data_IF_374736404567
#
_entry.id   IF_374736404567
#
_cell.length_a   1.000
_cell.length_b   1.000
_cell.length_c   1.000
_cell.angle_alpha   90.00
_cell.angle_beta   90.00
_cell.angle_gamma   90.00
#
_symmetry.space_group_name_H-M   'P 1'
#
loop_
_entity.id
_entity.type
_entity.pdbx_description
1 polymer ?
#
# COMPACT_ATOMS: atom_id res chain seq x y z
N UNK A 1 -0.61 -6.12 -7.91
CA UNK A 1 -1.84 -5.84 -7.41
C UNK A 1 -2.93 -6.12 -8.80
N UNK A 2 -3.86 -7.28 -8.50
CA UNK A 2 -4.64 -7.45 -9.41
C UNK A 2 -5.82 -6.72 -10.01
N UNK A 3 -6.80 -7.42 -11.20
CA UNK A 3 -7.82 -6.40 -11.32
C UNK A 3 -9.18 -6.36 -10.33
N UNK A 4 -9.59 -7.38 -9.71
CA UNK A 4 -10.33 -7.63 -8.85
C UNK A 4 -10.16 -7.28 -7.14
N UNK A 5 -8.84 -6.58 -6.84
CA UNK A 5 -8.10 -6.28 -6.04
C UNK A 5 -8.85 -4.54 -6.45
N UNK A 6 -8.06 -4.31 -7.31
CA UNK A 6 -8.10 -2.83 -8.09
C UNK A 6 -9.90 -2.73 -7.78
N UNK A 7 -10.73 -3.15 -8.41
CA UNK A 7 -12.05 -2.88 -8.18
C UNK A 7 -12.86 -3.02 -6.62
N UNK A 8 -11.99 -3.54 -6.10
CA UNK A 8 -13.08 -3.78 -5.15
C UNK A 8 -12.39 -2.50 -4.20
N UNK A 9 -10.94 -2.07 -4.39
CA UNK A 9 -10.69 -1.22 -3.64
C UNK A 9 -11.35 0.61 -4.11
N UNK A 10 -11.25 0.48 -5.86
CA UNK A 10 -11.93 1.60 -5.92
C UNK A 10 -13.37 1.48 -5.42
N UNK A 11 -13.97 0.39 -5.24
CA UNK A 11 -15.54 0.57 -4.28
C UNK A 11 -14.80 0.68 -3.20
N UNK A 12 -14.60 0.53 -2.59
CA UNK A 12 -13.92 0.50 -0.94
C UNK A 12 -13.95 2.20 -0.89
N UNK A 13 -13.43 2.98 -1.86
CA UNK A 13 -13.16 4.28 -1.66
C UNK A 13 -14.59 5.31 -2.21
N UNK A 14 -15.48 4.22 -2.62
CA UNK A 14 -16.92 5.00 -2.84
C UNK A 14 -16.81 5.73 -4.22
N UNK A 15 -15.70 5.29 -5.26
CA UNK A 15 -15.57 5.96 -6.44
C UNK A 15 -16.40 5.47 -7.50
N UNK A 16 -16.91 5.97 -8.46
CA UNK A 16 -16.75 5.42 -9.54
C UNK A 16 -15.40 5.88 -10.84
N UNK A 17 -15.93 4.81 -12.04
CA UNK A 17 -14.58 4.67 -12.93
C UNK A 17 -14.11 5.96 -13.23
N UNK A 18 -14.74 7.51 -13.46
CA UNK A 18 -14.37 8.42 -13.85
C UNK A 18 -14.14 9.18 -12.32
N UNK A 19 -14.17 9.35 -11.63
CA UNK A 19 -13.68 9.71 -10.55
C UNK A 19 -12.51 9.01 -9.96
N UNK A 20 -12.29 7.77 -10.43
CA UNK A 20 -10.65 6.63 -9.77
C UNK A 20 -9.78 7.44 -10.88
N UNK A 21 -9.90 7.78 -12.16
CA UNK A 21 -9.49 8.38 -12.96
C UNK A 21 -8.86 9.54 -12.70
N UNK A 22 -9.49 10.44 -12.18
CA UNK A 22 -9.26 11.90 -11.80
C UNK A 22 -8.61 11.99 -10.55
N UNK A 23 -8.98 10.91 -9.31
CA UNK A 23 -7.96 10.92 -8.13
C UNK A 23 -6.84 10.22 -8.49
N UNK A 24 -6.46 9.05 -9.76
CA UNK A 24 -5.01 8.44 -9.60
C UNK A 24 -4.13 9.55 -10.83
N UNK A 25 -4.89 10.45 -11.61
CA UNK A 25 -4.61 11.37 -12.51
C UNK A 25 -3.76 10.31 -14.04
N UNK A 26 -5.10 9.47 -14.13
CA UNK A 26 -4.50 8.51 -15.57
C UNK A 26 -6.30 8.81 -16.41
N UNK A 27 -5.98 8.41 -17.67
CA UNK A 27 -7.22 8.38 -18.29
C UNK A 27 -8.18 7.33 -17.86
N UNK A 28 -9.37 7.50 -18.20
CA UNK A 28 -11.15 7.02 -18.07
C UNK A 28 -10.44 5.46 -18.66
N UNK A 29 -9.44 5.43 -19.80
CA UNK A 29 -9.49 4.10 -20.45
C UNK A 29 -8.32 3.42 -19.82
N UNK A 30 -7.23 3.87 -19.20
CA UNK A 30 -6.62 3.02 -18.44
C UNK A 30 -7.44 2.61 -17.27
N UNK A 31 -8.27 3.02 -16.37
CA UNK A 31 -9.29 2.35 -15.09
C UNK A 31 -9.85 1.27 -15.60
N UNK A 32 -10.48 1.31 -16.98
CA UNK A 32 -11.78 0.24 -17.90
C UNK A 32 -10.12 -0.80 -17.85
N UNK A 33 -9.19 -0.81 -18.63
CA UNK A 33 -8.13 -1.78 -18.68
C UNK A 33 -7.52 -2.51 -17.76
N UNK A 34 -7.39 -1.69 -16.17
CA UNK A 34 -6.91 -2.08 -15.25
C UNK A 34 -8.32 -3.13 -14.57
N UNK A 35 -9.15 -2.80 -14.41
CA UNK A 35 -10.22 -3.75 -13.91
C UNK A 35 -10.45 -4.82 -14.81
N UNK A 36 -10.45 -4.46 -16.31
CA UNK A 36 -10.66 -6.03 -17.14
C UNK A 36 -9.48 -6.13 -17.24
N UNK A 37 -8.45 -6.26 -16.28
CA UNK A 37 -7.22 -7.23 -16.61
C UNK A 37 -6.30 -7.17 -17.99
N UNK A 38 -6.96 -6.04 -18.84
CA UNK A 38 -6.41 -6.09 -20.14
C UNK A 38 -4.59 -5.35 -20.28
N UNK A 39 -4.36 -5.03 -18.53
CA UNK A 39 -3.26 -4.13 -18.68
C UNK A 39 -3.18 -3.93 -16.57
N UNK A 40 -1.65 -4.21 -16.39
CA UNK A 40 -1.16 -4.42 -14.98
C UNK A 40 -1.32 -2.98 -14.48
N UNK A 41 -1.82 -3.20 -13.21
CA UNK A 41 -1.57 -1.94 -12.60
C UNK A 41 -0.57 -1.62 -12.03
N UNK A 42 0.00 -0.45 -12.48
CA UNK A 42 1.88 -0.02 -12.45
C UNK A 42 1.59 0.08 -11.03
N UNK A 43 3.00 -0.20 -10.39
CA UNK A 43 3.23 -0.22 -9.17
C UNK A 43 3.44 1.06 -7.87
N UNK A 44 3.20 2.14 -9.14
CA UNK A 44 2.99 3.58 -8.38
C UNK A 44 1.62 4.13 -8.42
N UNK A 45 0.68 3.64 -9.11
CA UNK A 45 -0.32 3.51 -9.51
C UNK A 45 -1.52 2.79 -8.03
N UNK A 46 -0.62 1.55 -7.93
CA UNK A 46 -1.37 0.26 -6.83
C UNK A 46 -0.58 0.96 -5.35
N UNK A 47 0.11 1.81 -5.30
CA UNK A 47 0.64 2.37 -4.00
C UNK A 47 0.19 3.63 -4.04
N UNK A 48 -0.98 4.60 -4.70
CA UNK A 48 -1.43 5.52 -4.65
C UNK A 48 -2.81 4.87 -4.39
N UNK A 49 -3.49 3.78 -4.24
CA UNK A 49 -4.83 2.96 -3.97
C UNK A 49 -4.36 2.84 -2.78
N UNK A 50 -3.69 1.90 -2.62
CA UNK A 50 -3.42 1.65 -1.31
C UNK A 50 -3.45 2.46 -0.42
N UNK A 51 -2.37 3.72 -0.64
CA UNK A 51 -2.32 4.70 0.05
C UNK A 51 -3.67 5.94 0.67
N UNK A 52 -4.33 5.77 -0.75
CA UNK A 52 -5.60 6.64 -0.49
C UNK A 52 -7.11 5.38 0.58
N UNK A 53 -6.62 4.42 0.24
CA UNK A 53 -7.68 3.28 1.27
C UNK A 53 -6.77 3.29 2.28
N UNK A 54 -5.77 3.56 3.14
CA UNK A 54 -5.42 3.26 4.26
C UNK A 54 -6.17 4.35 5.51
N UNK A 55 -6.34 5.50 4.14
CA UNK A 55 -7.14 6.99 5.01
C UNK A 55 -8.43 6.62 5.31
N UNK A 56 -9.45 5.76 5.26
CA UNK A 56 -10.83 5.87 5.06
C UNK A 56 -11.30 5.19 6.28
N UNK A 57 -10.01 5.04 7.41
CA UNK A 57 -10.62 4.57 9.10
C UNK A 57 -10.25 5.23 10.02
N UNK A 58 -10.82 5.35 10.98
CA UNK A 58 -9.69 6.21 12.78
C UNK A 58 -8.76 4.42 12.88
N UNK A 59 -7.93 3.95 12.05
CA UNK A 59 -6.72 2.88 12.49
C UNK A 59 -5.40 3.49 13.41
N UNK A 60 -5.74 2.46 14.15
CA UNK A 60 -4.60 2.43 15.37
C UNK A 60 -3.02 3.28 14.99
N UNK A 61 -2.92 4.68 15.47
CA UNK A 61 -1.93 5.20 14.52
C UNK A 61 -0.33 5.11 15.20
N UNK A 62 -0.09 3.76 16.08
CA UNK A 62 1.07 3.27 16.24
C UNK A 62 2.19 2.76 14.95
N UNK A 63 3.38 3.42 15.29
CA UNK A 63 4.29 3.34 14.24
C UNK A 63 4.50 1.60 14.08
N UNK A 64 4.76 0.97 13.30
CA UNK A 64 5.24 -0.30 12.99
C UNK A 64 6.09 -1.19 13.61
N UNK A 65 7.17 -0.43 14.83
CA UNK A 65 8.00 -0.92 15.49
C UNK A 65 7.20 -1.22 16.85
N UNK A 66 6.18 -0.21 17.22
CA UNK A 66 5.89 -0.95 18.33
C UNK A 66 4.71 -2.16 18.16
N UNK A 67 4.02 -2.03 17.10
CA UNK A 67 3.05 -2.66 16.58
C UNK A 67 3.62 -4.38 16.51
N UNK A 68 4.95 -4.48 15.88
CA UNK A 68 5.46 -5.86 15.46
C UNK A 68 6.88 -5.65 16.51
N UNK A 69 6.90 -5.29 17.36
CA UNK A 69 7.57 -5.54 18.41
C UNK A 69 9.30 -5.45 17.65
N UNK A 70 9.30 -3.95 16.64
CA UNK A 70 10.91 -4.60 15.71
C UNK A 70 12.30 -3.86 17.01
N UNK A 71 13.00 -4.96 17.03
CA UNK A 71 14.23 -4.81 17.33
C UNK A 71 14.55 -3.50 16.85
N UNK A 72 15.45 -2.23 17.97
CA UNK A 72 16.24 -1.14 17.91
C UNK A 72 16.99 -1.27 17.03
N UNK A 73 18.01 -2.39 16.98
CA UNK A 73 19.21 -2.16 15.89
C UNK A 73 18.48 -2.29 14.81
N UNK A 74 17.47 -3.20 14.48
CA UNK A 74 16.79 -3.00 13.01
C UNK A 74 15.84 -1.57 12.87
N UNK A 75 15.18 -0.88 13.70
CA UNK A 75 14.44 0.01 13.78
C UNK A 75 15.08 1.47 13.29
N UNK A 76 16.14 1.45 14.23
CA UNK A 76 17.34 2.98 13.66
C UNK A 76 17.84 2.76 12.42
N UNK A 77 18.04 1.73 12.14
CA UNK A 77 18.59 2.35 10.85
C UNK A 77 17.01 1.48 8.96
N UNK A 78 15.99 1.77 9.81
CA UNK A 78 14.85 1.77 8.99
C UNK A 78 14.52 2.95 8.11
N UNK A 79 14.19 3.15 7.07
CA UNK A 79 14.17 3.97 6.29
C UNK A 79 12.56 4.31 7.15
N UNK A 80 11.65 3.47 7.26
CA UNK A 80 10.43 3.88 7.95
C UNK A 80 10.42 4.60 8.93
N UNK A 81 11.70 4.58 9.93
CA UNK A 81 11.57 5.41 11.51
C UNK A 81 12.04 6.66 10.77
N UNK A 82 13.42 6.26 10.36
CA UNK A 82 14.11 7.66 9.75
C UNK A 82 13.26 8.85 8.84
N UNK A 83 12.13 8.98 8.16
CA UNK A 83 10.70 9.06 7.66
C UNK A 83 10.42 9.48 8.58
N UNK A 84 9.70 8.91 9.68
CA UNK A 84 8.39 9.16 10.65
C UNK A 84 7.60 8.26 10.11
N UNK A 85 7.51 7.50 9.03
CA UNK A 85 6.31 6.79 8.47
C UNK A 85 6.15 5.50 8.68
N UNK A 86 6.49 5.17 10.06
CA UNK A 86 5.82 3.84 10.73
C UNK A 86 4.30 3.28 10.68
N UNK A 87 3.83 4.14 10.63
CA UNK A 87 2.09 3.98 10.61
C UNK A 87 1.97 3.44 9.22
N UNK A 88 2.50 3.77 8.08
CA UNK A 88 2.36 3.43 6.90
C UNK A 88 3.77 2.72 6.25
N UNK A 89 4.69 2.34 7.11
CA UNK A 89 5.70 1.21 7.05
C UNK A 89 5.77 0.90 5.08
N UNK A 90 4.30 0.33 5.18
CA UNK A 90 4.19 -0.73 3.75
C UNK A 90 4.65 0.69 2.41
N UNK A 91 3.82 1.24 2.51
CA UNK A 91 4.23 2.81 1.38
C UNK A 91 6.22 3.11 1.21
N UNK A 92 6.80 3.18 2.46
CA UNK A 92 8.12 3.33 2.04
C UNK A 92 8.97 2.22 1.39
N UNK A 93 10.14 2.76 0.88
CA UNK A 93 10.45 1.24 0.10
C UNK A 93 11.84 1.83 0.57
N UNK A 94 12.62 0.20 0.78
CA UNK A 94 13.63 -0.09 1.58
C UNK A 94 13.79 -0.03 3.11
N UNK A 95 12.59 -0.58 3.41
CA UNK A 95 12.01 -1.17 4.74
C UNK A 95 12.88 -2.02 5.21
N UNK A 96 13.40 -2.48 6.21
CA UNK A 96 14.67 -3.73 6.48
C UNK A 96 13.30 -4.44 7.68
N UNK A 97 12.21 -4.56 6.92
CA UNK A 97 11.46 -5.72 7.09
C UNK A 97 12.24 -7.32 7.41
N UNK A 98 11.95 -7.94 8.72
CA UNK A 98 12.97 -9.42 8.71
C UNK A 98 14.42 -9.43 8.38
N UNK A 99 15.15 -7.52 8.46
CA UNK A 99 16.06 -7.65 8.55
C UNK A 99 16.79 -7.54 7.03
N UNK A 100 16.04 -7.35 6.14
CA UNK A 100 16.23 -7.63 4.45
C UNK A 100 15.25 -6.36 3.70
N UNK A 101 16.34 -5.33 3.12
CA UNK A 101 15.48 -4.59 2.17
C UNK A 101 15.26 -5.21 1.03
N UNK A 102 13.96 -5.33 0.79
CA UNK A 102 12.99 -5.88 -0.91
C UNK A 102 13.39 -5.55 -2.43
N UNK A 103 13.65 -6.05 -2.90
CA UNK A 103 14.26 -5.97 -4.36
C UNK A 103 13.33 -4.77 -5.21
N UNK A 104 11.81 -5.34 -5.07
CA UNK A 104 10.87 -5.07 -6.28
C UNK A 104 9.95 -4.91 -5.36
N UNK A 105 9.24 -4.10 -5.73
CA UNK A 105 7.60 -3.99 -5.25
C UNK A 105 6.39 -4.98 -4.97
N UNK A 106 6.96 -5.86 -5.59
CA UNK A 106 5.88 -7.34 -6.32
C UNK A 106 6.43 -8.36 -4.57
N UNK A 107 7.97 -7.95 -4.81
CA UNK A 107 8.65 -8.85 -3.66
C UNK A 107 8.19 -8.34 -1.78
N UNK A 108 7.87 -7.46 -2.16
CA UNK A 108 7.60 -5.89 -0.77
C UNK A 108 6.09 -6.52 -0.32
N UNK A 109 5.29 -6.39 -1.53
CA UNK A 109 3.70 -6.50 -1.49
C UNK A 109 3.41 -7.78 -0.89
N UNK A 110 4.07 -9.24 -1.03
CA UNK A 110 4.24 -10.54 -0.70
C UNK A 110 4.17 -10.49 0.45
N UNK A 111 5.31 -9.74 1.65
CA UNK A 111 5.13 -9.67 2.90
C UNK A 111 4.05 -8.75 3.43
N UNK A 112 4.30 -7.46 2.71
CA UNK A 112 3.55 -6.32 3.35
C UNK A 112 2.18 -7.30 3.42
N UNK A 113 0.99 -7.57 2.44
CA UNK A 113 0.20 -8.14 2.70
C UNK A 113 -0.52 -8.99 3.81
N UNK A 114 0.78 -9.42 4.31
CA UNK A 114 0.44 -10.13 5.30
C UNK A 114 0.74 -10.08 6.74
N UNK A 115 1.34 -8.54 6.51
CA UNK A 115 1.54 -7.64 7.88
C UNK A 115 -0.09 -7.01 8.26
N UNK A 116 0.44 -6.99 9.65
CA UNK A 116 -0.98 -6.17 10.68
C UNK A 116 -0.90 -4.88 10.11
N UNK A 117 0.26 -4.39 9.28
CA UNK A 117 0.53 -2.65 9.07
C UNK A 117 -0.30 -2.70 8.30
N UNK A 118 -0.48 -3.66 7.15
CA UNK A 118 -1.40 -3.04 6.13
C UNK A 118 -2.61 -3.86 6.05
N UNK A 119 -2.67 -4.98 6.83
CA UNK A 119 -4.35 -5.50 6.87
C UNK A 119 -4.89 -4.89 7.65
N UNK A 120 -4.46 -4.06 8.53
CA UNK A 120 -5.66 -3.40 9.36
C UNK A 120 -5.77 -2.24 9.19
N UNK A 121 -5.43 -1.61 7.76
CA UNK A 121 -5.37 -0.41 7.29
C UNK A 121 -6.20 -0.56 5.62
N UNK A 122 -5.92 -1.44 4.69
CA UNK A 122 -5.89 -1.51 3.61
C UNK A 122 -6.79 -3.00 3.37
N UNK A 123 -6.32 -4.04 3.97
CA UNK A 123 -7.55 -5.08 3.60
C UNK A 123 -8.94 -5.22 4.66
N UNK A 124 -9.53 -4.84 3.74
CA UNK A 124 -11.09 -5.22 3.84
C UNK A 124 -11.70 -4.42 2.81
#
# INVERSE_FOLDING_TARGET
MDSQEFKRLRKKLGKNQRQMAELLAVSLKAIHSYEQGWRTVPPAVARQVYFLTSRLGAGDHRPCWDVTGCPEERKVNCPAWEFRSGEICWFVNGTLCDGTARKSWDDKMLVCRNCKMFANRVAD
#
